data_IF_933991739348
#
_entry.id   IF_933991739348
#
_cell.length_a   1.000
_cell.length_b   1.000
_cell.length_c   1.000
_cell.angle_alpha   90.00
_cell.angle_beta   90.00
_cell.angle_gamma   90.00
#
_symmetry.space_group_name_H-M   'P 1'
#
loop_
_entity.id
_entity.type
_entity.pdbx_description
1 polymer ?
#
# COMPACT_ATOMS: atom_id res chain seq x y z
N UNK A 1 23.60 -2.35 -9.83
CA UNK A 1 22.66 -2.86 -9.09
C UNK A 1 21.63 -1.25 -8.82
N UNK A 2 21.01 -1.76 -9.02
CA UNK A 2 19.45 -0.55 -8.91
C UNK A 2 18.68 -1.31 -7.49
N UNK A 3 18.15 -0.56 -6.19
CA UNK A 3 17.24 -1.08 -5.95
C UNK A 3 15.94 0.38 -5.83
N UNK A 4 14.78 -0.24 -5.68
CA UNK A 4 13.33 0.02 -5.91
C UNK A 4 12.43 -0.42 -5.07
N UNK A 5 11.29 0.48 -4.70
CA UNK A 5 10.57 0.04 -4.11
C UNK A 5 9.88 1.04 -4.40
N UNK A 6 7.84 0.42 -4.40
CA UNK A 6 7.01 1.59 -4.01
C UNK A 6 6.90 2.54 -3.34
N UNK A 7 6.28 3.56 -3.89
CA UNK A 7 5.33 4.42 -2.55
C UNK A 7 4.13 3.85 -2.10
N UNK A 8 4.08 4.76 -0.45
CA UNK A 8 3.44 3.75 0.28
C UNK A 8 2.55 4.90 0.80
N UNK A 9 0.85 4.91 0.36
CA UNK A 9 0.30 5.76 1.33
C UNK A 9 -0.65 5.33 2.16
N UNK A 10 -0.31 6.36 3.61
CA UNK A 10 -0.90 5.23 5.03
C UNK A 10 -2.30 6.06 5.12
N UNK A 11 -3.05 5.02 5.41
CA UNK A 11 -4.32 5.68 5.99
C UNK A 11 -4.95 5.21 7.37
N UNK A 12 -5.74 5.58 8.32
CA UNK A 12 -6.16 4.99 9.46
C UNK A 12 -7.71 5.10 9.62
N UNK A 13 -8.01 3.80 10.56
CA UNK A 13 -9.57 3.99 11.07
C UNK A 13 -9.20 3.39 12.04
N UNK A 14 -9.64 4.14 13.26
CA UNK A 14 -9.58 3.79 14.13
C UNK A 14 -8.33 2.81 15.06
N UNK A 15 -7.98 1.59 15.47
CA UNK A 15 -6.87 1.06 15.57
C UNK A 15 -6.42 0.18 14.39
N UNK A 16 -6.57 0.44 13.62
CA UNK A 16 -6.02 0.10 12.26
C UNK A 16 -5.44 0.52 11.26
N UNK A 17 -4.19 0.68 11.04
CA UNK A 17 -3.60 1.37 10.12
C UNK A 17 -3.50 0.75 8.57
N UNK A 18 -3.76 1.23 7.83
CA UNK A 18 -3.92 0.71 6.27
C UNK A 18 -2.60 1.25 5.78
N UNK A 19 -1.66 0.68 5.03
CA UNK A 19 -0.70 0.86 3.62
C UNK A 19 -1.20 0.45 2.35
N UNK A 20 -0.87 1.20 1.45
CA UNK A 20 -1.16 0.81 0.39
C UNK A 20 -0.10 1.37 -0.58
N UNK A 21 0.77 0.76 -2.12
CA UNK A 21 1.82 0.27 -1.98
C UNK A 21 1.12 0.44 -3.39
N UNK A 22 2.21 1.76 -4.11
CA UNK A 22 1.65 2.24 -5.54
C UNK A 22 2.68 2.35 -6.20
N UNK A 23 2.20 2.98 -7.31
CA UNK A 23 3.62 3.33 -8.67
C UNK A 23 3.65 4.64 -8.75
N UNK A 24 4.30 5.33 -8.78
CA UNK A 24 5.85 4.99 -9.35
C UNK A 24 6.45 4.41 -8.22
N UNK A 25 7.45 3.45 -8.32
CA UNK A 25 8.49 3.01 -7.56
C UNK A 25 9.55 4.29 -7.22
N UNK A 26 10.33 4.15 -6.03
CA UNK A 26 11.56 5.18 -5.43
C UNK A 26 12.84 4.51 -5.93
N UNK A 27 13.99 4.83 -5.44
CA UNK A 27 15.09 4.79 -5.34
C UNK A 27 16.13 4.92 -4.56
N UNK A 28 15.62 5.94 -3.75
CA UNK A 28 15.97 6.64 -2.38
C UNK A 28 14.95 6.55 -1.59
N UNK A 29 15.30 6.38 -0.03
CA UNK A 29 14.58 6.16 1.25
C UNK A 29 15.05 5.34 2.17
N UNK A 30 14.76 5.51 3.49
CA UNK A 30 15.22 4.56 4.49
C UNK A 30 15.54 2.73 4.56
N UNK A 31 14.06 2.72 4.09
CA UNK A 31 14.14 1.34 3.65
C UNK A 31 15.06 0.83 2.81
N UNK A 32 15.12 1.48 1.35
CA UNK A 32 16.41 1.22 0.35
C UNK A 32 17.86 1.09 1.32
N UNK A 33 18.04 2.83 1.73
CA UNK A 33 19.59 2.48 2.87
C UNK A 33 19.51 0.98 3.67
N UNK A 34 18.47 0.50 4.36
CA UNK A 34 18.46 -0.23 4.90
C UNK A 34 18.98 -1.75 4.09
N UNK A 35 18.42 -2.09 2.80
CA UNK A 35 18.13 -2.81 2.27
C UNK A 35 19.96 -2.86 1.38
N UNK A 36 20.24 -1.54 0.73
CA UNK A 36 21.91 -1.72 0.45
C UNK A 36 22.41 -1.92 1.23
N UNK A 37 22.45 -1.91 2.68
CA UNK A 37 23.49 -1.40 3.66
C UNK A 37 23.95 -3.32 3.76
N UNK A 38 23.04 -4.37 3.92
CA UNK A 38 22.61 -5.44 4.41
C UNK A 38 22.04 -6.70 3.12
N UNK A 39 21.67 -5.89 2.37
CA UNK A 39 20.64 -7.15 1.58
C UNK A 39 19.99 -8.02 2.35
N UNK A 40 19.47 -7.60 3.44
CA UNK A 40 18.47 -8.60 4.26
C UNK A 40 17.33 -8.07 4.76
N UNK A 41 16.42 -8.45 4.41
CA UNK A 41 15.13 -8.41 5.01
C UNK A 41 14.91 -8.76 6.34
N UNK A 42 15.51 -9.37 6.99
CA UNK A 42 15.69 -9.71 8.54
C UNK A 42 16.19 -7.63 9.16
N UNK A 43 16.86 -7.13 8.62
CA UNK A 43 17.16 -5.59 9.16
C UNK A 43 16.13 -4.60 9.00
N UNK A 44 14.71 -5.23 8.30
CA UNK A 44 13.68 -4.23 8.69
C UNK A 44 12.79 -4.76 9.78
N UNK A 45 13.08 -4.00 11.28
CA UNK A 45 12.73 -4.11 12.16
C UNK A 45 11.48 -3.51 12.04
N UNK A 46 10.78 -3.02 11.55
CA UNK A 46 9.67 -1.55 11.66
C UNK A 46 9.05 -2.51 10.62
N UNK A 47 8.08 -3.42 11.04
CA UNK A 47 7.20 -4.02 10.09
C UNK A 47 6.25 -3.44 9.00
N UNK A 48 6.01 -2.03 9.98
CA UNK A 48 4.71 -1.02 9.34
C UNK A 48 5.10 -0.24 8.24
N UNK A 49 6.69 0.42 7.90
CA UNK A 49 7.79 1.03 7.23
C UNK A 49 8.17 0.11 6.12
N UNK A 50 8.66 -1.27 6.48
CA UNK A 50 9.47 -2.08 5.66
C UNK A 50 8.34 -3.13 4.57
N UNK A 51 7.24 -3.35 5.46
CA UNK A 51 6.78 -4.82 4.58
C UNK A 51 6.07 -4.43 2.93
N UNK A 52 5.26 -2.88 3.37
CA UNK A 52 4.12 -2.53 2.51
C UNK A 52 5.02 -2.01 1.34
N UNK A 53 6.78 -2.06 1.62
CA UNK A 53 8.00 -1.71 0.42
C UNK A 53 8.32 -2.72 0.01
N UNK A 54 8.25 -3.98 0.85
CA UNK A 54 9.23 -5.10 0.23
C UNK A 54 8.37 -5.74 -0.38
N UNK A 55 7.04 -6.01 -0.41
CA UNK A 55 6.28 -6.87 -0.40
C UNK A 55 4.99 -6.18 -1.22
N UNK A 56 4.85 -4.76 -1.82
CA UNK A 56 3.68 -4.50 -2.14
C UNK A 56 2.43 -4.70 -1.82
N UNK A 57 1.57 -4.36 -2.12
CA UNK A 57 -0.32 -4.62 -1.93
C UNK A 57 -0.92 -3.89 -1.04
N UNK A 58 -1.63 -4.06 -0.35
CA UNK A 58 -2.75 -3.27 0.38
C UNK A 58 -2.33 -4.34 2.25
N UNK A 59 -1.41 -3.21 2.50
CA UNK A 59 -1.58 -4.21 4.04
C UNK A 59 -2.33 -3.52 5.25
N UNK A 60 -3.27 -4.15 5.81
CA UNK A 60 -3.87 -3.46 6.98
C UNK A 60 -3.12 -4.53 8.38
N UNK A 61 -2.65 -3.69 9.05
CA UNK A 61 -2.39 -3.37 10.64
C UNK A 61 -3.26 -3.14 12.04
N UNK A 62 -3.56 -4.19 12.22
CA UNK A 62 -4.02 -4.03 13.79
C UNK A 62 -2.87 -3.65 14.89
N UNK A 63 -2.95 -2.32 15.11
CA UNK A 63 -1.91 -1.22 15.57
C UNK A 63 -0.71 -1.55 15.59
N UNK A 64 0.27 -2.66 15.65
CA UNK A 64 1.63 -2.83 14.85
C UNK A 64 1.89 -4.23 14.48
N UNK A 65 0.59 -5.18 14.62
CA UNK A 65 0.66 -6.75 13.89
C UNK A 65 -0.06 -6.88 12.80
N UNK A 66 0.67 -7.37 12.08
CA UNK A 66 -0.26 -7.43 10.53
C UNK A 66 -1.08 -8.29 10.40
N UNK A 67 -2.48 -7.73 10.12
CA UNK A 67 -3.79 -8.97 9.95
C UNK A 67 -3.77 -9.31 8.74
N UNK A 68 -3.48 -8.41 7.76
CA UNK A 68 -3.87 -9.02 6.62
C UNK A 68 -3.09 -8.45 5.45
N UNK A 69 -2.56 -8.87 4.11
CA UNK A 69 -1.77 -8.33 3.25
C UNK A 69 -2.95 -9.07 1.81
N UNK A 70 -3.35 -7.68 1.01
CA UNK A 70 -4.14 -8.10 0.43
C UNK A 70 -3.55 -7.86 -1.30
N UNK A 71 -3.87 -8.59 -2.52
CA UNK A 71 -3.24 -8.09 -3.67
C UNK A 71 -4.66 -7.77 -4.75
N UNK A 72 -4.60 -6.64 -5.19
CA UNK A 72 -5.53 -5.76 -5.47
C UNK A 72 -4.60 -5.15 -6.82
N UNK A 73 -5.26 -6.55 -8.08
CA UNK A 73 -4.71 -5.80 -9.37
C UNK A 73 -6.07 -4.52 -9.60
N UNK A 74 -5.42 -3.80 -10.06
CA UNK A 74 -6.25 -2.21 -10.15
C UNK A 74 -5.40 -0.84 -9.55
N UNK A 75 -6.30 0.07 -9.26
CA UNK A 75 -6.00 1.60 -9.24
C UNK A 75 -6.76 2.06 -8.07
N UNK A 76 -5.67 3.11 -7.32
CA UNK A 76 -6.00 3.80 -6.13
C UNK A 76 -6.11 5.14 -6.84
N UNK A 77 -7.60 6.03 -6.46
CA UNK A 77 -7.96 6.91 -6.97
C UNK A 77 -8.44 8.37 -5.83
N UNK A 78 -8.26 9.11 -5.77
CA UNK A 78 -8.88 10.27 -5.06
C UNK A 78 -10.53 10.24 -5.12
N UNK A 79 -11.43 10.43 -3.79
CA UNK A 79 -12.73 10.03 -4.32
C UNK A 79 -13.27 11.12 -3.02
N UNK A 80 -14.27 11.69 -3.51
CA UNK A 80 -15.65 11.81 -3.17
C UNK A 80 -16.24 11.89 -1.76
N UNK A 81 -17.11 10.53 -2.04
CA UNK A 81 -17.60 9.94 -1.39
C UNK A 81 -17.50 8.60 -1.11
N UNK A 82 -17.80 8.06 -0.17
CA UNK A 82 -17.67 6.80 0.02
C UNK A 82 -17.56 6.46 1.59
N UNK A 83 -17.96 4.96 1.84
CA UNK A 83 -18.44 4.78 3.55
C UNK A 83 -17.52 4.31 4.64
N UNK A 84 -17.29 4.53 5.38
CA UNK A 84 -16.41 4.55 6.82
C UNK A 84 -16.10 3.30 6.31
N UNK A 85 -14.80 3.50 6.38
CA UNK A 85 -13.56 2.00 6.73
C UNK A 85 -14.36 0.94 7.92
N UNK A 86 -14.40 -0.23 7.39
CA UNK A 86 -14.97 -1.51 7.95
C UNK A 86 -13.72 -2.42 7.07
N UNK A 87 -13.07 -3.44 8.41
CA UNK A 87 -12.07 -4.22 7.46
C UNK A 87 -12.75 -5.51 6.76
N UNK A 88 -13.84 -5.53 7.51
CA UNK A 88 -14.61 -7.15 6.74
C UNK A 88 -15.55 -6.99 5.57
N UNK A 89 -16.10 -4.99 5.59
CA UNK A 89 -16.63 -4.99 4.24
C UNK A 89 -15.23 -4.75 3.52
N UNK A 90 -14.23 -4.09 4.26
CA UNK A 90 -13.23 -3.77 3.04
C UNK A 90 -12.64 -4.77 2.11
N UNK A 91 -12.55 -6.20 2.82
CA UNK A 91 -12.35 -7.54 2.62
C UNK A 91 -13.31 -7.84 1.07
N UNK A 92 -14.54 -7.66 1.56
CA UNK A 92 -15.50 -7.87 0.42
C UNK A 92 -15.53 -7.09 -1.05
N UNK A 93 -15.56 -5.92 -0.76
CA UNK A 93 -15.61 -4.87 -1.49
C UNK A 93 -14.75 -4.80 -2.42
N UNK A 94 -13.07 -5.53 -2.15
CA UNK A 94 -12.01 -5.23 -3.36
C UNK A 94 -12.45 -6.11 -4.35
N UNK A 95 -13.14 -7.26 -4.41
CA UNK A 95 -14.14 -7.88 -4.95
C UNK A 95 -14.56 -7.49 -6.50
N UNK A 96 -15.41 -5.87 -6.27
CA UNK A 96 -16.27 -5.20 -6.72
C UNK A 96 -14.87 -4.37 -7.78
N UNK A 97 -15.99 -4.17 -8.94
CA UNK A 97 -14.99 -3.12 -10.03
C UNK A 97 -14.63 -2.04 -9.09
N UNK A 98 -15.16 -1.46 -8.32
CA UNK A 98 -15.38 -0.33 -7.51
C UNK A 98 -15.92 0.16 -6.16
N UNK A 99 -15.34 0.40 -5.23
CA UNK A 99 -15.43 0.70 -4.18
C UNK A 99 -14.96 1.92 -3.26
N UNK A 100 -15.28 2.72 -2.47
CA UNK A 100 -14.27 3.76 -1.63
C UNK A 100 -14.93 4.15 -0.83
N UNK A 101 -13.64 4.21 0.22
CA UNK A 101 -13.78 4.18 1.60
C UNK A 101 -13.39 5.79 2.24
N UNK A 102 -13.84 6.32 3.38
CA UNK A 102 -13.53 7.37 4.34
C UNK A 102 -12.97 6.43 5.09
N UNK A 103 -11.80 7.34 5.80
CA UNK A 103 -10.71 7.15 6.45
C UNK A 103 -10.05 8.64 8.01
N UNK A 104 -10.32 8.06 8.80
CA UNK A 104 -9.85 9.34 9.80
C UNK A 104 -9.33 10.49 9.80
N UNK A 105 -8.69 11.07 8.63
CA UNK A 105 -8.30 11.69 8.41
C UNK A 105 -8.85 13.02 7.29
N UNK A 106 -10.50 12.13 7.16
CA UNK A 106 -11.32 12.89 6.10
C UNK A 106 -11.47 12.66 5.01
N UNK A 107 -9.89 12.09 4.30
CA UNK A 107 -9.55 11.49 3.30
C UNK A 107 -10.85 10.37 2.48
N UNK A 108 -10.98 10.10 1.48
CA UNK A 108 -11.54 9.20 0.79
C UNK A 108 -10.80 8.82 -0.12
N UNK A 109 -10.59 7.45 -0.14
CA UNK A 109 -9.90 6.87 -1.21
C UNK A 109 -11.19 5.68 -2.13
N UNK A 110 -10.76 5.12 -3.57
CA UNK A 110 -11.54 4.39 -4.39
C UNK A 110 -10.58 3.79 -4.84
N UNK A 111 -11.16 2.74 -4.74
CA UNK A 111 -9.81 0.86 -5.39
C UNK A 111 -10.93 0.75 -6.45
N UNK A 112 -10.23 1.02 -7.91
CA UNK A 112 -10.77 0.77 -9.04
C UNK A 112 -9.77 -0.34 -9.89
N UNK A 113 -10.86 -1.41 -10.37
CA UNK A 113 -10.04 -2.25 -11.62
C UNK A 113 -9.25 -1.59 -12.38
N UNK A 114 -10.24 -0.16 -13.05
CA UNK A 114 -9.74 -0.14 -14.20
C UNK A 114 -9.13 1.56 -13.59
N UNK A 115 -8.27 2.37 -14.77
CA UNK A 115 -8.11 3.41 -14.42
C UNK A 115 -9.13 4.47 -14.47
N UNK A 116 -9.32 5.16 -13.57
CA UNK A 116 -10.56 6.38 -13.89
C UNK A 116 -10.08 8.02 -14.02
N UNK A 117 -8.93 8.17 -13.77
CA UNK A 117 -8.39 9.53 -13.92
C UNK A 117 -6.85 9.46 -13.98
N UNK A 118 -6.10 10.60 -14.37
CA UNK A 118 -4.95 10.84 -14.27
C UNK A 118 -4.09 10.61 -13.27
N UNK A 119 -5.11 11.29 -12.11
CA UNK A 119 -4.68 11.48 -10.59
C UNK A 119 -4.13 9.96 -10.26
N UNK A 120 -4.99 8.89 -10.31
CA UNK A 120 -4.83 7.82 -9.55
C UNK A 120 -3.92 6.93 -10.28
N UNK A 121 -3.18 6.49 -9.22
CA UNK A 121 -2.04 5.65 -8.90
C UNK A 121 -2.37 3.93 -8.95
N UNK A 122 -1.42 3.19 -9.68
CA UNK A 122 -1.78 1.83 -9.86
C UNK A 122 -0.97 1.38 -8.84
N UNK A 123 -1.75 0.14 -7.72
CA UNK A 123 -1.63 -0.34 -6.78
C UNK A 123 -0.01 -1.07 -7.13
N UNK A 124 0.82 -1.26 -6.28
CA UNK A 124 1.57 -2.23 -6.38
C UNK A 124 1.42 -3.70 -5.46
N UNK A 125 1.60 -4.62 -6.36
CA UNK A 125 1.79 -5.88 -5.36
C UNK A 125 3.00 -6.91 -5.32
N UNK A 126 4.10 -6.32 -6.22
CA UNK A 126 5.12 -6.59 -6.14
C UNK A 126 6.20 -6.35 -5.04
N UNK A 127 6.69 -4.65 -4.98
CA UNK A 127 7.08 -4.07 -3.91
C UNK A 127 8.50 -4.47 -4.39
N UNK A 128 9.21 -5.01 -3.78
CA UNK A 128 10.95 -4.71 -4.18
C UNK A 128 11.71 -5.09 -5.50
N UNK A 129 12.12 -4.25 -5.98
CA UNK A 129 12.90 -4.77 -7.16
C UNK A 129 14.05 -4.77 -7.33
N UNK A 130 15.20 -5.62 -7.92
CA UNK A 130 16.83 -5.23 -7.93
C UNK A 130 16.40 -5.61 -9.56
N UNK A 131 17.40 -4.32 -9.92
CA UNK A 131 17.98 -4.47 -11.59
C UNK A 131 19.13 -4.45 -11.66
N UNK A 132 19.37 -5.76 -11.68
CA UNK A 132 21.23 -5.81 -12.49
C UNK A 132 20.99 -5.61 -13.91
N UNK A 133 22.05 -4.97 -14.20
CA UNK A 133 22.74 -4.75 -14.84
C UNK A 133 24.26 -5.10 -15.67
#
# INVERSE_FOLDING_TARGET
MIISVPDVIYLHSGEYTISISVLPTKTEGEVIEILKSSMKISECKDKLLCYPRIFGGIFIFLRKSILSRIEFDGYLCQGKEGELFDVNKFHESLKNEFSCFKFDNGKIYCFSKVRKDKGCKPIDNIGLRFIVY
#
